data_IF_393410223910
#
_entry.id   IF_393410223910
#
_cell.length_a   1.000
_cell.length_b   1.000
_cell.length_c   1.000
_cell.angle_alpha   90.00
_cell.angle_beta   90.00
_cell.angle_gamma   90.00
#
_symmetry.space_group_name_H-M   'P 1'
#
loop_
_entity.id
_entity.type
_entity.pdbx_description
1 polymer ?
#
# COMPACT_ATOMS: atom_id res chain seq x y z
N UNK A 1 -2.85 -24.47 14.22
CA UNK A 1 -1.87 -24.01 13.80
C UNK A 1 -1.82 -22.75 15.13
N UNK A 2 -0.75 -22.64 15.52
CA UNK A 2 -0.24 -21.55 16.63
C UNK A 2 -0.35 -20.13 16.44
N UNK A 3 -1.25 -19.56 17.55
CA UNK A 3 -1.51 -18.19 18.26
C UNK A 3 -1.07 -17.19 16.92
N UNK A 4 0.29 -17.29 17.17
CA UNK A 4 1.20 -16.28 16.60
C UNK A 4 0.92 -16.24 15.04
N UNK A 5 0.92 -17.79 14.11
CA UNK A 5 0.58 -17.67 12.83
C UNK A 5 -0.76 -17.24 12.52
N UNK A 6 -1.73 -16.97 13.02
CA UNK A 6 -2.64 -16.22 13.17
C UNK A 6 -3.41 -14.79 13.24
N UNK A 7 -2.02 -14.66 13.78
CA UNK A 7 -2.10 -13.19 14.34
C UNK A 7 -1.54 -12.31 13.31
N UNK A 8 -0.19 -13.03 12.67
CA UNK A 8 0.64 -12.52 11.57
C UNK A 8 -0.40 -12.32 10.12
N UNK A 9 -1.30 -13.42 10.20
CA UNK A 9 -1.94 -13.57 8.65
C UNK A 9 -3.05 -12.54 8.82
N UNK A 10 -3.25 -12.34 10.49
CA UNK A 10 -4.24 -11.45 10.39
C UNK A 10 -3.63 -9.91 10.58
N UNK A 11 -2.87 -9.44 10.46
CA UNK A 11 -1.92 -8.38 10.56
C UNK A 11 -1.96 -8.01 9.00
N UNK A 12 -1.08 -9.19 8.39
CA UNK A 12 -0.89 -8.88 6.93
C UNK A 12 -2.16 -8.81 6.19
N UNK A 13 -2.88 -9.78 7.03
CA UNK A 13 -4.21 -9.48 5.82
C UNK A 13 -4.98 -7.97 5.47
N UNK A 14 -4.69 -7.36 6.92
CA UNK A 14 -5.49 -5.94 7.34
C UNK A 14 -4.70 -4.64 6.63
N UNK A 15 -3.00 -4.69 6.81
CA UNK A 15 -2.49 -4.69 5.77
C UNK A 15 -2.83 -4.16 4.48
N UNK A 16 -2.84 -5.80 3.76
CA UNK A 16 -3.39 -5.90 2.20
C UNK A 16 -4.47 -5.21 1.86
N UNK A 17 -5.47 -5.42 2.85
CA UNK A 17 -7.12 -4.95 2.59
C UNK A 17 -7.04 -3.77 2.40
N UNK A 18 -6.29 -2.70 3.39
CA UNK A 18 -6.49 -1.51 3.58
C UNK A 18 -6.03 -0.30 2.20
N UNK A 19 -4.88 -1.37 1.78
CA UNK A 19 -4.12 -0.96 1.01
C UNK A 19 -4.82 -0.87 -0.58
N UNK A 20 -5.43 -1.97 -0.91
CA UNK A 20 -6.63 -2.40 -1.69
C UNK A 20 -8.02 -1.57 -1.63
N UNK A 21 -7.93 -1.18 -0.67
CA UNK A 21 -9.74 -0.42 -0.26
C UNK A 21 -9.18 0.82 -1.13
N UNK A 22 -8.27 1.54 -0.50
CA UNK A 22 -7.21 2.65 -1.06
C UNK A 22 -7.27 2.93 -2.52
N UNK A 23 -6.78 1.92 -3.14
CA UNK A 23 -6.26 1.87 -4.24
C UNK A 23 -7.66 1.66 -5.16
N UNK A 24 -8.83 1.33 -4.52
CA UNK A 24 -9.84 0.87 -5.55
C UNK A 24 -11.08 2.80 -5.46
N UNK A 25 -10.99 3.18 -4.26
CA UNK A 25 -11.13 4.72 -4.27
C UNK A 25 -10.29 5.92 -5.30
N UNK A 26 -8.86 5.46 -5.23
CA UNK A 26 -8.35 6.08 -6.30
C UNK A 26 -8.58 6.06 -7.85
N UNK A 27 -8.54 4.15 -7.77
CA UNK A 27 -9.04 3.72 -9.43
C UNK A 27 -9.94 4.99 -9.93
N UNK A 28 -11.08 4.43 -8.87
CA UNK A 28 -12.58 5.39 -8.84
C UNK A 28 -12.63 6.57 -9.33
N UNK A 29 -12.11 7.17 -8.43
CA UNK A 29 -12.15 8.83 -9.06
C UNK A 29 -10.67 8.92 -10.33
N UNK A 30 -9.94 8.60 -10.48
CA UNK A 30 -9.31 8.41 -11.64
C UNK A 30 -10.50 8.07 -13.24
N UNK A 31 -10.97 7.15 -12.79
CA UNK A 31 -12.05 6.86 -13.69
C UNK A 31 -13.41 7.62 -14.08
N UNK A 32 -13.96 8.35 -12.72
CA UNK A 32 -14.77 9.91 -12.90
C UNK A 32 -13.79 10.79 -14.02
N UNK A 33 -12.40 11.04 -13.52
CA UNK A 33 -12.04 12.28 -14.21
C UNK A 33 -11.56 11.61 -15.86
N UNK A 34 -11.70 10.00 -15.79
CA UNK A 34 -11.38 9.92 -17.65
C UNK A 34 -12.91 10.20 -18.38
N UNK A 35 -13.45 9.70 -17.68
CA UNK A 35 -14.86 10.00 -18.23
C UNK A 35 -15.40 11.29 -18.41
N UNK A 36 -15.36 11.99 -17.77
CA UNK A 36 -15.31 13.76 -18.32
C UNK A 36 -14.73 14.48 -18.63
N UNK A 37 -13.12 13.27 -19.18
CA UNK A 37 -12.06 14.08 -20.18
C UNK A 37 -12.00 13.59 -21.64
N UNK A 38 -12.61 14.80 -22.40
CA UNK A 38 -12.82 14.42 -23.84
C UNK A 38 -11.58 14.68 -24.55
N UNK A 39 -10.90 13.02 -25.00
CA UNK A 39 -9.67 12.72 -25.62
C UNK A 39 -9.20 11.33 -25.82
N UNK A 40 -8.73 10.56 -26.33
CA UNK A 40 -8.40 9.51 -26.73
C UNK A 40 -7.81 8.60 -25.68
N UNK A 41 -8.76 7.78 -25.33
CA UNK A 41 -8.14 7.04 -24.01
C UNK A 41 -7.03 5.75 -24.47
N UNK A 42 -5.86 6.13 -24.09
CA UNK A 42 -4.44 5.42 -24.15
C UNK A 42 -4.21 4.73 -23.47
N UNK A 43 -4.97 3.66 -23.28
CA UNK A 43 -4.95 2.18 -22.26
C UNK A 43 -3.37 2.08 -21.81
N UNK A 44 -2.57 2.20 -22.61
CA UNK A 44 -0.97 1.34 -22.31
C UNK A 44 -0.83 3.06 -20.94
N UNK A 45 -1.34 4.29 -21.24
CA UNK A 45 -0.66 5.14 -20.64
C UNK A 45 -1.49 5.56 -19.33
N UNK A 46 -2.96 4.59 -19.44
CA UNK A 46 -4.09 4.34 -18.04
C UNK A 46 -3.22 3.78 -17.44
N UNK A 47 -2.86 2.05 -17.94
CA UNK A 47 -2.52 1.02 -16.74
C UNK A 47 -1.30 1.10 -15.86
N UNK A 48 -0.61 2.43 -16.46
CA UNK A 48 1.15 2.76 -16.44
C UNK A 48 0.25 4.00 -14.73
N UNK A 49 -0.52 4.47 -15.05
CA UNK A 49 -1.23 5.37 -13.90
C UNK A 49 -1.48 4.52 -12.78
N UNK A 50 -2.89 3.70 -13.30
CA UNK A 50 -3.48 2.56 -12.06
C UNK A 50 -2.07 1.68 -11.67
N UNK A 51 -1.44 1.44 -11.98
CA UNK A 51 -0.24 0.44 -11.37
C UNK A 51 0.71 1.37 -10.62
N UNK A 52 0.95 3.01 -10.57
CA UNK A 52 1.58 3.98 -9.86
C UNK A 52 0.71 3.93 -8.93
N UNK A 53 -0.46 4.09 -9.18
CA UNK A 53 -1.49 4.39 -7.71
C UNK A 53 -1.82 3.10 -7.15
N UNK A 54 -1.63 1.99 -7.43
CA UNK A 54 -1.52 0.74 -6.98
C UNK A 54 -0.20 0.81 -6.06
N UNK A 55 0.93 0.98 -6.14
CA UNK A 55 2.38 1.05 -5.86
C UNK A 55 1.96 2.24 -4.34
N UNK A 56 1.79 3.54 -4.77
CA UNK A 56 1.65 4.66 -3.94
C UNK A 56 0.81 4.50 -3.02
N UNK A 57 -0.59 3.68 -2.95
CA UNK A 57 -1.74 3.20 -2.42
C UNK A 57 -1.39 2.36 -1.28
N UNK A 58 -0.66 1.10 -1.39
CA UNK A 58 0.12 0.38 -0.38
C UNK A 58 0.94 0.88 0.34
N UNK A 59 2.17 1.81 -0.35
CA UNK A 59 2.83 2.41 0.64
C UNK A 59 2.32 3.55 0.80
N UNK A 60 0.81 4.27 1.33
CA UNK A 60 0.22 4.92 1.88
C UNK A 60 -0.28 3.67 3.06
N UNK A 61 -1.37 2.58 2.58
CA UNK A 61 -1.74 2.10 3.50
C UNK A 61 -0.65 1.72 4.70
N UNK A 62 0.90 1.19 3.90
CA UNK A 62 1.94 0.87 4.64
C UNK A 62 2.06 2.10 6.23
N UNK A 63 2.22 3.05 5.91
CA UNK A 63 2.98 4.37 6.54
C UNK A 63 1.73 4.44 7.50
N UNK A 64 0.60 4.48 7.01
CA UNK A 64 -0.48 4.57 8.06
C UNK A 64 -0.55 3.62 9.20
N UNK A 65 -0.41 2.63 8.89
CA UNK A 65 -0.75 0.82 9.76
C UNK A 65 0.72 1.58 10.82
N UNK A 66 1.79 1.78 10.12
CA UNK A 66 3.15 1.47 11.37
C UNK A 66 2.74 3.00 12.28
N UNK A 67 2.09 4.22 12.04
CA UNK A 67 1.47 5.23 12.62
C UNK A 67 0.49 4.53 14.01
N UNK A 68 -0.57 4.04 13.31
CA UNK A 68 -1.61 3.15 13.82
C UNK A 68 -1.04 2.72 14.63
N UNK A 69 -0.34 0.97 14.52
CA UNK A 69 0.47 0.32 15.34
C UNK A 69 1.12 0.86 16.52
N UNK A 70 1.69 1.85 16.38
CA UNK A 70 2.88 2.74 17.10
C UNK A 70 1.50 3.35 18.36
N UNK A 71 0.99 4.02 17.63
CA UNK A 71 -0.16 4.99 18.44
C UNK A 71 -1.36 3.99 19.09
N UNK A 72 -1.99 3.17 18.91
CA UNK A 72 -2.16 1.79 19.72
C UNK A 72 -1.33 1.16 20.74
N UNK A 73 -0.07 0.57 20.73
CA UNK A 73 1.05 0.42 21.39
C UNK A 73 1.30 1.29 22.43
N UNK A 74 1.28 2.48 22.45
CA UNK A 74 1.31 3.11 23.72
C UNK A 74 0.39 3.79 24.56
N UNK A 75 -1.22 3.31 23.45
CA UNK A 75 -2.74 3.67 24.26
C UNK A 75 -3.02 2.60 24.96
N UNK A 76 -2.79 1.58 25.07
CA UNK A 76 -3.34 -0.05 25.49
C UNK A 76 -2.30 -0.85 25.99
N UNK A 77 -2.54 -1.58 26.73
CA UNK A 77 -1.53 -2.52 27.21
C UNK A 77 -0.72 -3.92 26.09
N UNK A 78 0.44 -3.99 25.73
CA UNK A 78 1.46 -4.20 24.72
C UNK A 78 0.76 -5.86 24.22
N UNK A 79 -0.02 -5.22 23.53
CA UNK A 79 -0.69 -6.74 23.09
C UNK A 79 0.22 -7.05 21.55
N UNK A 80 0.49 -8.51 21.90
CA UNK A 80 1.44 -9.27 20.59
C UNK A 80 0.89 -9.17 19.21
N UNK A 81 -0.31 -8.62 18.91
CA UNK A 81 -0.68 -8.50 18.03
C UNK A 81 -0.41 -7.13 17.41
N UNK A 82 -0.44 -5.74 17.82
CA UNK A 82 0.12 -4.66 17.32
C UNK A 82 1.85 -4.77 17.24
N UNK A 83 2.24 -5.27 18.07
CA UNK A 83 3.95 -5.47 17.78
C UNK A 83 4.19 -6.52 16.36
N UNK A 84 3.30 -6.73 15.91
CA UNK A 84 3.21 -8.16 14.72
C UNK A 84 2.93 -7.08 13.73
N UNK A 85 1.79 -6.20 13.77
CA UNK A 85 1.34 -5.77 13.16
C UNK A 85 2.27 -4.58 12.66
N UNK A 86 2.92 -3.52 13.57
CA UNK A 86 3.88 -2.51 13.44
C UNK A 86 5.16 -3.29 12.67
N UNK A 87 5.83 -4.26 12.73
CA UNK A 87 7.21 -5.03 12.18
C UNK A 87 6.82 -5.52 10.77
N UNK A 88 5.37 -6.06 10.23
CA UNK A 88 5.14 -6.45 9.28
C UNK A 88 4.71 -4.40 8.14
N UNK A 89 4.66 -3.78 9.16
CA UNK A 89 4.27 -2.55 8.44
C UNK A 89 5.28 -2.26 7.96
N UNK A 90 6.52 -2.14 8.86
CA UNK A 90 7.74 -1.36 8.39
C UNK A 90 8.12 -2.15 7.31
N UNK A 91 8.54 -3.82 7.21
CA UNK A 91 8.49 -4.65 6.31
C UNK A 91 8.43 -4.42 5.12
N UNK A 92 6.62 -3.97 5.02
CA UNK A 92 6.11 -3.72 3.31
C UNK A 92 6.62 -2.30 3.29
N UNK A 93 6.66 -1.19 3.71
CA UNK A 93 7.01 0.01 3.87
C UNK A 93 8.17 0.17 2.98
N UNK A 94 9.55 -0.41 3.80
CA UNK A 94 10.88 -0.77 3.23
C UNK A 94 10.62 -1.67 2.24
N UNK A 95 9.67 -2.55 1.49
CA UNK A 95 9.57 -3.36 0.21
C UNK A 95 8.93 -2.47 -0.55
N UNK A 96 8.28 -1.36 -0.65
CA UNK A 96 7.52 -0.62 -1.40
C UNK A 96 8.73 0.56 -2.00
N UNK A 97 9.21 0.68 -0.64
CA UNK A 97 10.85 1.93 -1.07
C UNK A 97 11.32 1.12 -2.03
N UNK A 98 11.83 -0.14 -1.68
CA UNK A 98 12.43 -0.45 -2.71
C UNK A 98 12.31 -0.45 -3.99
N UNK A 99 10.74 -1.33 -4.53
CA UNK A 99 10.19 -1.25 -5.66
C UNK A 99 10.47 0.17 -6.42
N UNK A 100 9.78 1.27 -5.90
CA UNK A 100 10.46 2.44 -6.30
C UNK A 100 11.35 3.41 -6.44
N UNK A 101 12.00 2.37 -5.79
CA UNK A 101 14.02 3.40 -5.95
C UNK A 101 14.18 2.46 -7.15
N UNK A 102 13.87 0.78 -7.50
CA UNK A 102 14.32 0.09 -8.37
C UNK A 102 13.46 -0.01 -9.72
N UNK A 103 12.65 0.69 -9.56
CA UNK A 103 11.95 1.13 -10.97
C UNK A 103 12.07 2.27 -11.39
N UNK A 104 12.78 3.36 -10.46
CA UNK A 104 13.20 5.10 -10.90
C UNK A 104 14.43 4.69 -11.87
N UNK A 105 15.00 3.48 -10.95
CA UNK A 105 16.54 3.37 -11.83
C UNK A 105 16.66 2.77 -12.98
N UNK A 106 15.50 1.57 -13.12
CA UNK A 106 15.02 1.14 -14.78
C UNK A 106 15.11 2.06 -15.47
N UNK A 107 14.44 3.17 -15.54
CA UNK A 107 14.07 4.36 -16.17
C UNK A 107 15.25 5.46 -16.80
N UNK A 108 16.06 5.44 -15.40
CA UNK A 108 17.32 6.49 -15.48
C UNK A 108 18.59 5.66 -16.59
N UNK A 109 18.45 4.04 -16.65
CA UNK A 109 19.60 3.31 -17.41
C UNK A 109 18.80 3.51 -19.22
N UNK A 110 17.50 3.98 -19.68
CA UNK A 110 17.32 3.90 -20.99
C UNK A 110 16.96 5.20 -21.45
N UNK A 111 17.13 6.60 -20.57
CA UNK A 111 17.08 7.22 -21.47
C UNK A 111 18.75 8.22 -20.95
#
# INVERSE_FOLDING_TARGET
MSQFFTELLAGFARIVVSGFVLWMVLVVGLLFKELFSPGDVNLRSYLLRVWSLFLNSFEMASYGWVLWSFYRLNSTDADLQYGISLTLSIIASVYFLYLRVTGKMLLKHRA
#
